data_IF_707393786413
#
_entry.id   IF_707393786413
#
_cell.length_a   1.000
_cell.length_b   1.000
_cell.length_c   1.000
_cell.angle_alpha   90.00
_cell.angle_beta   90.00
_cell.angle_gamma   90.00
#
_symmetry.space_group_name_H-M   'P 1'
#
loop_
_entity.id
_entity.type
_entity.pdbx_description
1 polymer ?
#
# COMPACT_ATOMS: atom_id res chain seq x y z
N UNK A 1 8.01 -7.09 -20.15
CA UNK A 1 7.85 -5.99 -21.25
C UNK A 1 9.03 -5.27 -21.10
N UNK A 2 8.90 -4.39 -22.52
CA UNK A 2 10.06 -3.96 -23.13
C UNK A 2 9.41 -2.59 -22.93
N UNK A 3 10.67 -1.93 -22.24
CA UNK A 3 10.64 -0.24 -22.31
C UNK A 3 11.40 0.65 -23.70
N UNK A 4 10.81 1.08 -24.80
CA UNK A 4 11.25 1.31 -25.86
C UNK A 4 11.51 2.70 -25.54
N UNK A 5 11.44 3.49 -24.87
CA UNK A 5 11.05 5.47 -24.60
C UNK A 5 11.37 6.03 -23.18
N UNK A 6 12.27 6.73 -23.19
CA UNK A 6 12.34 7.57 -21.75
C UNK A 6 10.95 7.87 -21.41
N UNK A 7 10.37 7.50 -20.06
CA UNK A 7 8.97 8.23 -19.59
C UNK A 7 9.54 8.44 -18.22
N UNK A 8 8.45 9.30 -17.38
CA UNK A 8 8.54 10.06 -16.45
C UNK A 8 7.26 10.44 -15.96
N UNK A 9 7.04 9.76 -14.96
CA UNK A 9 5.86 10.15 -14.33
C UNK A 9 6.64 11.09 -12.89
N UNK A 10 5.21 11.52 -11.99
CA UNK A 10 5.53 11.45 -10.20
C UNK A 10 4.53 11.23 -9.80
N UNK A 11 4.25 11.28 -8.43
CA UNK A 11 3.11 10.82 -8.01
C UNK A 11 2.22 12.04 -7.08
N UNK A 12 3.03 13.32 -7.45
CA UNK A 12 1.93 14.77 -7.25
C UNK A 12 1.36 14.74 -8.69
N UNK A 13 1.55 14.33 -9.50
CA UNK A 13 0.32 14.13 -10.69
C UNK A 13 -0.15 12.71 -10.98
N UNK A 14 -1.08 12.22 -10.27
CA UNK A 14 -1.30 10.82 -10.78
C UNK A 14 -1.97 10.58 -11.56
N UNK A 15 -2.56 9.25 -11.85
CA UNK A 15 -3.51 9.00 -12.72
C UNK A 15 -4.64 8.94 -12.28
N UNK A 16 -4.79 8.28 -11.04
CA UNK A 16 -5.59 7.92 -9.77
C UNK A 16 -5.15 8.20 -8.32
N UNK A 17 -6.49 8.56 -7.60
CA UNK A 17 -6.13 9.15 -6.21
C UNK A 17 -7.13 8.09 -5.19
N UNK A 18 -7.24 6.91 -4.80
CA UNK A 18 -7.80 6.39 -3.40
C UNK A 18 -7.67 7.17 -1.80
N UNK A 19 -8.49 7.73 -1.73
CA UNK A 19 -8.58 8.18 -0.41
C UNK A 19 -9.43 7.95 0.74
N UNK A 20 -9.38 7.33 1.86
CA UNK A 20 -9.89 6.56 3.03
C UNK A 20 -9.74 7.35 4.35
N UNK A 21 -10.23 7.31 5.27
CA UNK A 21 -9.68 7.71 6.47
C UNK A 21 -8.56 7.23 6.95
N UNK A 22 -7.62 8.34 7.36
CA UNK A 22 -6.00 8.31 7.35
C UNK A 22 -5.15 7.92 6.37
N UNK A 23 -5.77 7.64 5.53
CA UNK A 23 -4.91 7.27 4.58
C UNK A 23 -5.16 7.32 3.15
N UNK A 24 -4.24 7.46 2.32
CA UNK A 24 -4.33 8.12 0.72
C UNK A 24 -3.32 7.12 0.11
N UNK A 25 -3.63 6.89 -1.09
CA UNK A 25 -3.33 5.85 -2.12
C UNK A 25 -3.06 6.62 -3.49
N UNK A 26 -1.98 6.36 -3.96
CA UNK A 26 -1.77 7.46 -5.74
C UNK A 26 -1.39 6.37 -6.16
N UNK A 27 -1.92 6.48 -7.55
CA UNK A 27 -1.67 5.34 -8.59
C UNK A 27 -1.16 6.13 -9.77
N UNK A 28 0.42 5.62 -10.46
CA UNK A 28 0.98 5.90 -11.66
C UNK A 28 1.04 4.88 -12.89
N UNK A 29 0.82 5.05 -13.58
CA UNK A 29 0.96 3.48 -14.98
C UNK A 29 1.98 4.51 -15.53
N UNK A 30 2.86 3.62 -15.62
CA UNK A 30 4.30 3.61 -16.29
C UNK A 30 5.06 2.48 -16.61
N UNK A 31 5.37 2.11 -18.16
CA UNK A 31 5.91 1.54 -18.87
C UNK A 31 5.39 0.02 -18.78
N UNK A 32 3.40 -0.50 -18.77
CA UNK A 32 3.12 -1.30 -18.49
C UNK A 32 2.52 -1.22 -17.06
N UNK A 33 3.29 -0.79 -16.09
CA UNK A 33 3.09 -1.39 -14.78
C UNK A 33 2.57 0.12 -14.05
N UNK A 34 1.30 -0.55 -13.06
CA UNK A 34 0.66 0.61 -12.12
C UNK A 34 1.44 0.25 -10.78
N UNK A 35 2.18 1.25 -10.56
CA UNK A 35 2.53 1.55 -9.24
C UNK A 35 2.03 2.61 -8.45
N UNK A 36 1.32 2.10 -7.29
CA UNK A 36 1.29 2.70 -5.65
C UNK A 36 2.05 3.17 -5.00
N UNK A 37 1.64 4.67 -4.49
CA UNK A 37 2.39 4.89 -3.20
C UNK A 37 1.41 5.03 -2.06
N UNK A 38 1.54 4.64 -1.19
CA UNK A 38 0.37 4.50 0.14
C UNK A 38 0.88 5.28 0.67
N UNK A 39 0.15 6.33 1.46
CA UNK A 39 0.94 7.11 3.17
C UNK A 39 -0.32 6.91 4.16
N UNK A 40 -0.11 6.51 4.85
CA UNK A 40 -1.00 6.28 6.16
C UNK A 40 -0.60 6.87 7.37
N UNK A 41 -1.57 7.61 7.76
CA UNK A 41 -1.01 8.52 9.21
C UNK A 41 -1.18 7.45 10.36
N UNK A 42 -0.41 8.01 11.63
CA UNK A 42 -0.75 7.14 12.94
C UNK A 42 -2.16 6.94 13.15
N UNK A 43 -2.62 6.00 13.68
CA UNK A 43 -3.91 5.06 14.01
C UNK A 43 -4.64 4.36 12.60
N UNK A 44 -4.04 4.97 11.72
CA UNK A 44 -4.93 3.96 10.29
C UNK A 44 -4.92 2.05 10.47
N UNK A 45 -5.28 1.63 10.48
CA UNK A 45 -5.52 0.29 10.55
C UNK A 45 -6.85 -0.05 9.29
N UNK A 46 -5.98 -1.03 8.59
CA UNK A 46 -6.81 -1.24 7.09
C UNK A 46 -7.78 -1.94 7.81
N UNK A 47 -8.62 -2.73 8.37
CA UNK A 47 -9.52 -3.45 8.94
C UNK A 47 -10.46 -2.26 9.56
N UNK A 48 -10.36 -1.37 10.03
CA UNK A 48 -10.77 0.10 10.57
C UNK A 48 -11.21 1.07 9.34
N UNK A 49 -10.34 1.30 8.40
CA UNK A 49 -10.71 2.14 7.22
C UNK A 49 -10.74 2.19 6.27
N UNK A 50 -10.35 0.91 5.70
CA UNK A 50 -10.30 0.39 4.58
C UNK A 50 -11.54 -0.50 4.49
N UNK A 51 -11.84 -1.36 5.30
CA UNK A 51 -12.53 -2.74 5.21
C UNK A 51 -14.02 -2.35 5.66
N UNK A 52 -15.06 -2.78 5.21
CA UNK A 52 -16.55 -2.63 5.70
C UNK A 52 -16.58 -3.10 6.72
N UNK A 53 -15.91 -3.97 7.98
CA UNK A 53 -16.17 -4.15 9.09
C UNK A 53 -15.16 -4.78 9.42
N UNK A 54 -14.94 -5.03 11.03
CA UNK A 54 -13.67 -5.63 11.84
C UNK A 54 -13.29 -6.45 11.47
N UNK A 55 -13.96 -7.89 10.96
CA UNK A 55 -13.44 -9.08 10.33
C UNK A 55 -12.74 -9.25 9.64
N UNK A 56 -13.25 -7.92 8.58
CA UNK A 56 -12.38 -8.34 7.04
C UNK A 56 -10.98 -8.02 7.55
N UNK A 57 -10.53 -8.62 6.11
CA UNK A 57 -9.27 -9.01 5.84
C UNK A 57 -8.96 -8.50 4.57
N UNK A 58 -7.68 -7.69 4.23
CA UNK A 58 -7.74 -7.34 2.69
C UNK A 58 -7.11 -8.68 1.99
N UNK A 59 -7.58 -8.72 0.96
CA UNK A 59 -7.08 -10.08 -0.02
C UNK A 59 -6.34 -9.75 -0.97
N UNK A 60 -5.88 -8.50 -1.21
CA UNK A 60 -5.13 -8.28 -1.95
C UNK A 60 -3.63 -8.29 -1.84
N UNK A 61 -2.75 -8.96 -2.83
CA UNK A 61 -1.50 -9.66 -2.97
C UNK A 61 -0.76 -8.10 -2.93
N UNK A 62 0.59 -7.89 -2.36
CA UNK A 62 1.00 -6.56 -2.44
C UNK A 62 3.02 -6.93 -2.47
N UNK A 63 3.30 -6.70 -3.20
CA UNK A 63 4.53 -6.47 -3.09
C UNK A 63 5.38 -4.81 -3.31
N UNK A 64 6.06 -5.19 -2.51
CA UNK A 64 6.87 -3.00 -2.38
C UNK A 64 7.83 -2.85 -1.24
N UNK A 65 8.29 -1.99 -1.37
CA UNK A 65 9.14 -1.19 -0.74
C UNK A 65 8.62 -0.13 0.50
N UNK A 66 9.24 -0.76 1.75
CA UNK A 66 9.07 0.83 2.67
C UNK A 66 9.75 1.80 3.01
N UNK A 67 9.08 2.96 2.36
CA UNK A 67 10.16 4.14 2.57
C UNK A 67 10.03 5.01 3.86
N UNK A 68 9.07 5.42 4.66
CA UNK A 68 9.53 5.77 5.69
C UNK A 68 8.25 5.16 6.54
N UNK A 69 8.77 5.63 7.81
CA UNK A 69 7.63 4.74 8.90
C UNK A 69 7.79 3.58 8.86
N UNK A 70 6.69 3.16 10.01
CA UNK A 70 6.03 1.54 10.36
C UNK A 70 5.00 1.26 10.20
N UNK A 71 4.78 -0.12 10.23
CA UNK A 71 3.46 -0.68 10.06
C UNK A 71 3.85 -2.19 10.55
N UNK A 72 2.93 -2.64 11.17
CA UNK A 72 2.73 -3.91 11.40
C UNK A 72 1.83 -4.67 10.55
N UNK A 73 1.71 -6.12 9.83
CA UNK A 73 1.21 -6.43 9.27
C UNK A 73 1.06 -8.23 9.96
N UNK A 74 0.27 -8.19 10.15
CA UNK A 74 -0.72 -10.20 10.88
C UNK A 74 -0.75 -10.82 9.55
N UNK A 75 -1.28 -11.93 9.21
CA UNK A 75 -1.85 -12.93 9.27
C UNK A 75 -2.34 -13.97 9.42
N UNK A 76 -2.69 -14.97 8.66
CA UNK A 76 -2.87 -16.21 9.76
C UNK A 76 -1.63 -16.58 10.43
N UNK A 77 -0.23 -16.82 9.52
CA UNK A 77 0.49 -17.69 10.10
C UNK A 77 2.20 -16.91 10.49
N UNK A 78 1.56 -15.64 10.12
CA UNK A 78 2.46 -14.40 10.85
C UNK A 78 1.98 -13.34 11.21
N UNK A 79 3.46 -11.99 11.68
CA UNK A 79 2.70 -11.19 12.51
C UNK A 79 4.48 -10.50 12.36
N UNK A 80 4.39 -9.31 11.45
CA UNK A 80 5.72 -8.76 11.30
C UNK A 80 5.47 -6.91 11.45
N UNK A 81 6.85 -6.66 11.86
CA UNK A 81 6.45 -4.93 11.73
C UNK A 81 7.71 -4.63 10.39
N UNK A 82 7.33 -3.94 9.38
CA UNK A 82 8.26 -3.60 8.28
C UNK A 82 8.24 -2.17 8.61
N UNK A 83 9.92 -2.29 7.97
CA UNK A 83 10.71 -0.65 8.49
C UNK A 83 11.38 -0.15 7.42
N UNK A 84 11.71 1.25 7.29
CA UNK A 84 12.15 1.90 6.05
C UNK A 84 13.39 0.90 5.37
N UNK A 85 13.37 0.57 4.39
CA UNK A 85 14.11 -0.46 3.29
C UNK A 85 14.01 -1.80 3.41
N UNK A 86 12.66 -2.29 4.13
CA UNK A 86 12.21 -3.65 3.62
C UNK A 86 11.59 -3.73 2.71
N UNK A 87 11.90 -4.58 1.85
CA UNK A 87 11.00 -5.45 0.71
C UNK A 87 9.84 -6.46 1.37
N UNK A 88 9.30 -6.04 0.57
CA UNK A 88 7.53 -7.12 1.25
C UNK A 88 6.98 -7.66 0.19
N UNK A 89 6.46 -8.83 0.91
CA UNK A 89 5.72 -9.55 -0.26
C UNK A 89 4.58 -9.72 0.66
N UNK A 90 3.09 -9.97 0.29
CA UNK A 90 2.23 -10.08 1.29
C UNK A 90 0.81 -10.89 0.89
N UNK A 91 0.75 -12.01 0.98
CA UNK A 91 -0.23 -12.86 0.37
C UNK A 91 -1.46 -12.26 0.78
N UNK A 92 -2.54 -12.83 0.18
CA UNK A 92 -4.01 -12.23 0.71
C UNK A 92 -4.37 -12.98 2.13
N UNK A 93 -5.29 -12.13 2.87
CA UNK A 93 -5.97 -12.10 4.00
C UNK A 93 -4.89 -12.02 5.52
N UNK A 94 -4.64 -10.77 5.00
CA UNK A 94 -3.75 -10.13 6.03
C UNK A 94 -4.54 -8.20 6.81
N UNK A 95 -4.08 -8.03 7.63
CA UNK A 95 -4.37 -6.73 8.65
C UNK A 95 -3.10 -6.15 8.48
N UNK A 96 -3.35 -4.97 8.97
CA UNK A 96 -2.19 -4.19 8.69
C UNK A 96 -2.72 -2.21 9.49
N UNK A 97 -1.30 -2.03 10.19
CA UNK A 97 -1.82 -0.81 10.78
C UNK A 97 0.05 -0.18 11.20
N UNK A 98 -0.52 1.32 11.50
CA UNK A 98 0.69 2.04 11.26
C UNK A 98 0.79 2.13 12.67
N UNK A 99 2.31 1.48 12.96
CA UNK A 99 3.35 1.91 14.46
C UNK A 99 3.78 2.63 14.66
N UNK A 100 3.70 3.44 15.83
CA UNK A 100 4.58 4.48 15.76
C UNK A 100 4.18 5.98 15.49
N UNK A 101 4.34 7.10 16.00
CA UNK A 101 3.81 8.15 15.77
C UNK A 101 3.94 9.04 14.01
N UNK A 102 4.90 8.19 13.33
CA UNK A 102 5.06 9.17 11.83
C UNK A 102 4.20 8.27 11.01
N UNK A 103 4.14 9.37 10.11
CA UNK A 103 3.31 8.65 8.70
C UNK A 103 4.01 7.82 8.36
N UNK A 104 3.21 6.50 7.93
CA UNK A 104 4.34 5.31 6.97
C UNK A 104 4.18 5.79 5.65
N UNK A 105 4.92 5.22 4.68
CA UNK A 105 4.91 5.62 3.07
C UNK A 105 5.58 4.47 2.61
N UNK A 106 4.83 3.50 1.58
CA UNK A 106 5.62 2.65 1.01
C UNK A 106 5.31 2.69 -0.45
N UNK A 107 5.97 1.88 -1.26
CA UNK A 107 5.65 1.87 -2.56
C UNK A 107 5.03 0.76 -3.27
N UNK A 108 4.15 0.02 -3.85
CA UNK A 108 3.66 -0.61 -4.41
C UNK A 108 3.94 -0.93 -5.50
N UNK A 109 4.35 -2.59 -6.22
CA UNK A 109 4.55 -2.71 -7.46
C UNK A 109 3.81 -3.99 -8.03
N UNK A 110 3.04 -4.30 -6.82
CA UNK A 110 1.71 -5.75 -7.17
C UNK A 110 0.90 -5.54 -6.39
N UNK A 111 -0.40 -5.30 -6.82
CA UNK A 111 -1.80 -5.18 -6.24
C UNK A 111 -1.80 -3.65 -6.03
N UNK A 112 -0.96 -2.93 -6.78
CA UNK A 112 -1.53 -1.60 -6.39
C UNK A 112 -2.65 -1.01 -7.75
N UNK A 113 -2.97 -1.65 -8.24
CA UNK A 113 -4.42 -1.41 -9.07
C UNK A 113 -5.29 -1.90 -8.36
N UNK A 114 -5.61 -3.23 -7.50
CA UNK A 114 -6.41 -3.34 -7.26
C UNK A 114 -6.83 -3.08 -5.88
N UNK A 115 -5.92 -2.53 -4.94
CA UNK A 115 -5.50 -2.07 -3.41
C UNK A 115 -6.57 -1.18 -3.19
N UNK A 116 -7.51 -1.06 -2.02
CA UNK A 116 -8.57 0.03 -1.93
C UNK A 116 -9.58 0.55 -3.09
N UNK A 117 -9.69 -0.30 -4.09
CA UNK A 117 -10.42 -0.19 -5.51
C UNK A 117 -12.14 0.56 -5.10
N UNK A 118 -12.43 0.97 -5.39
CA UNK A 118 -13.93 1.35 -4.97
C UNK A 118 -14.27 0.57 -5.48
N UNK A 119 -15.79 -0.14 -5.29
CA UNK A 119 -16.71 -0.91 -5.20
C UNK A 119 -17.85 -0.29 -5.47
#
# INVERSE_FOLDING_TARGET
MAIEEFLLRRFEEPDAVREFPLGRFELVEIGGMTIGRATYQPGWKWSEHVGSSPEERCMVEHLGIVISGRAAVVGPDYDEVMEPGDVFAVPPDHDSWVVGDEPYVSLHFLGADEYASPE
#
